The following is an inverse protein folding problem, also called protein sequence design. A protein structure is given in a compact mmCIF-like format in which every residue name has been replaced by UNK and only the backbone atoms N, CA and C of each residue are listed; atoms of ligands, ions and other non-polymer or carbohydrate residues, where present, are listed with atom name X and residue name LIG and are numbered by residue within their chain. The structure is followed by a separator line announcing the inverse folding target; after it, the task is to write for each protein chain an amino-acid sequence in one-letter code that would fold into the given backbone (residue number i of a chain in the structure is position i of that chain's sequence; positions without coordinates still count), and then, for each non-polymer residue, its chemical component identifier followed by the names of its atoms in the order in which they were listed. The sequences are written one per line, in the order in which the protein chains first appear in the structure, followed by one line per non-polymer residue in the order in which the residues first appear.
data_IF_496615331312
#
_entry.id   IF_496615331312
#
_cell.length_a   1.000
_cell.length_b   1.000
_cell.length_c   1.000
_cell.angle_alpha   90.00
_cell.angle_beta   90.00
_cell.angle_gamma   90.00
#
_symmetry.space_group_name_H-M   'P 1'
#
loop_
_entity.id
_entity.type
_entity.pdbx_description
1 polymer ?
#
# COMPACT_ATOMS: atom_id res chain seq x y z
N UNK A 1 -49.51 3.78 -10.99
CA UNK A 1 -48.41 3.80 -10.52
C UNK A 1 -48.02 5.12 -10.68
N UNK A 2 -47.46 5.69 -9.30
CA UNK A 2 -47.36 7.18 -8.57
C UNK A 2 -46.25 8.11 -9.42
N UNK A 3 -45.96 9.10 -9.83
CA UNK A 3 -45.07 10.12 -10.57
C UNK A 3 -44.37 10.51 -9.73
N UNK A 4 -44.50 10.37 -8.30
CA UNK A 4 -43.27 10.65 -7.58
C UNK A 4 -41.79 9.79 -7.92
N UNK A 5 -41.82 8.22 -7.98
CA UNK A 5 -40.68 7.87 -8.03
C UNK A 5 -40.11 7.79 -9.79
N UNK A 6 -40.81 8.93 -10.90
CA UNK A 6 -39.71 8.56 -11.98
C UNK A 6 -38.72 10.23 -12.08
N UNK A 7 -38.61 10.88 -11.41
CA UNK A 7 -38.45 12.28 -10.69
C UNK A 7 -37.23 11.93 -9.87
N UNK A 8 -37.24 11.21 -8.97
CA UNK A 8 -35.79 10.42 -8.20
C UNK A 8 -35.05 10.06 -9.31
N UNK A 9 -35.40 9.12 -9.61
CA UNK A 9 -34.66 8.26 -10.56
C UNK A 9 -33.97 8.85 -11.42
N UNK A 10 -34.97 10.04 -11.99
CA UNK A 10 -34.08 10.75 -13.09
C UNK A 10 -32.83 11.67 -12.63
N UNK A 11 -33.19 12.52 -11.38
CA UNK A 11 -32.48 13.02 -10.55
C UNK A 11 -30.90 11.88 -10.19
N UNK A 12 -31.12 10.86 -9.64
CA UNK A 12 -29.64 10.02 -9.45
C UNK A 12 -29.03 9.84 -10.62
N UNK A 13 -29.12 9.52 -12.36
CA UNK A 13 -29.13 9.29 -13.25
C UNK A 13 -27.79 10.95 -14.23
N UNK A 14 -28.88 12.11 -13.58
CA UNK A 14 -28.13 13.04 -13.92
C UNK A 14 -26.83 13.12 -13.35
N UNK A 15 -26.94 13.17 -12.06
CA UNK A 15 -26.08 13.30 -11.05
C UNK A 15 -25.04 12.15 -11.55
N UNK A 16 -25.06 10.99 -11.69
CA UNK A 16 -23.63 9.91 -12.31
C UNK A 16 -23.27 10.55 -13.17
N UNK A 17 -24.22 11.35 -14.30
CA UNK A 17 -23.59 11.70 -15.61
C UNK A 17 -22.87 12.83 -15.36
N UNK A 18 -22.75 13.59 -14.52
CA UNK A 18 -21.82 15.04 -14.12
C UNK A 18 -20.48 13.98 -13.51
N UNK A 19 -20.66 13.43 -12.66
CA UNK A 19 -19.38 12.87 -11.74
C UNK A 19 -18.71 12.24 -13.11
N UNK A 20 -19.20 11.43 -13.90
CA UNK A 20 -18.54 10.39 -14.93
C UNK A 20 -18.00 11.44 -16.19
N UNK A 21 -18.32 12.50 -16.42
CA UNK A 21 -17.63 13.47 -17.29
C UNK A 21 -16.87 14.50 -16.38
N UNK A 22 -16.90 14.81 -15.32
CA UNK A 22 -15.92 15.11 -14.64
C UNK A 22 -14.76 14.39 -14.65
N UNK A 23 -15.05 13.07 -14.41
CA UNK A 23 -13.75 12.15 -14.09
C UNK A 23 -13.38 11.91 -15.66
N UNK A 24 -13.77 11.95 -16.43
CA UNK A 24 -13.35 12.11 -18.08
C UNK A 24 -13.04 13.05 -18.13
N UNK A 25 -13.13 14.59 -18.38
CA UNK A 25 -12.22 15.90 -18.35
C UNK A 25 -10.97 15.77 -17.73
N UNK A 26 -11.20 15.63 -16.31
CA UNK A 26 -10.09 15.38 -15.33
C UNK A 26 -9.19 14.05 -15.86
N UNK A 27 -9.24 12.88 -16.21
CA UNK A 27 -8.31 12.16 -17.28
C UNK A 27 -7.66 12.58 -18.25
N UNK A 28 -8.66 13.48 -19.08
CA UNK A 28 -8.00 13.87 -20.61
C UNK A 28 -7.03 15.39 -20.04
N UNK A 29 -6.84 16.16 -19.31
CA UNK A 29 -6.23 17.22 -18.55
C UNK A 29 -5.00 16.48 -18.59
N UNK A 30 -4.90 15.48 -17.73
CA UNK A 30 -3.86 14.34 -17.68
C UNK A 30 -2.52 14.12 -18.71
N UNK A 31 -2.95 14.35 -19.95
CA UNK A 31 -1.70 13.72 -21.19
C UNK A 31 -1.49 15.01 -21.96
N UNK A 32 -1.58 16.46 -21.58
CA UNK A 32 -1.01 17.17 -22.39
C UNK A 32 0.23 18.55 -21.18
N UNK A 33 0.80 17.73 -20.95
CA UNK A 33 1.99 18.73 -20.12
C UNK A 33 3.47 18.10 -21.34
N UNK A 34 3.77 18.46 -21.82
CA UNK A 34 5.30 18.51 -22.40
C UNK A 34 6.22 19.40 -21.48
N UNK A 35 7.09 19.01 -21.23
CA UNK A 35 8.88 18.76 -20.58
C UNK A 35 9.13 19.93 -19.98
N UNK A 36 10.58 19.44 -19.62
CA UNK A 36 11.97 20.00 -19.73
C UNK A 36 11.85 20.54 -17.59
N UNK A 37 11.86 20.03 -16.81
CA UNK A 37 12.81 19.90 -15.60
C UNK A 37 13.45 18.57 -15.25
N UNK A 38 13.39 17.15 -15.62
CA UNK A 38 13.82 16.00 -15.19
C UNK A 38 14.81 16.10 -14.88
N UNK A 39 16.12 16.75 -15.61
CA UNK A 39 17.54 16.64 -15.89
C UNK A 39 18.30 16.64 -14.37
N UNK A 40 18.17 17.23 -13.72
CA UNK A 40 18.56 17.07 -12.37
C UNK A 40 17.86 16.17 -11.40
N UNK A 41 16.60 15.85 -11.82
CA UNK A 41 16.20 14.77 -10.87
C UNK A 41 16.30 13.39 -11.51
N UNK A 42 16.78 13.01 -12.67
CA UNK A 42 17.14 11.72 -13.18
C UNK A 42 18.05 11.37 -12.81
N UNK A 43 19.63 12.20 -12.49
CA UNK A 43 20.34 11.71 -12.39
C UNK A 43 20.34 11.09 -10.75
N UNK A 44 20.13 11.97 -10.06
CA UNK A 44 19.64 12.00 -8.37
C UNK A 44 19.07 10.68 -8.27
N UNK A 45 17.70 10.26 -8.83
CA UNK A 45 16.98 9.03 -8.82
C UNK A 45 17.47 7.97 -9.24
N UNK A 46 19.39 8.17 -10.35
CA UNK A 46 19.44 6.95 -10.82
C UNK A 46 21.01 6.56 -9.76
N UNK A 47 21.06 7.80 -8.80
CA UNK A 47 22.45 7.33 -7.73
C UNK A 47 21.62 6.87 -6.91
N UNK A 48 20.48 6.81 -6.15
CA UNK A 48 19.61 6.80 -5.30
C UNK A 48 18.89 4.74 -6.01
N UNK A 49 18.77 4.54 -6.80
CA UNK A 49 18.29 3.72 -7.49
C UNK A 49 19.51 2.72 -7.30
N UNK A 50 21.18 3.40 -7.99
CA UNK A 50 21.83 2.83 -7.68
C UNK A 50 22.79 2.12 -6.51
N UNK A 51 22.26 3.40 -5.28
CA UNK A 51 22.39 2.97 -3.96
C UNK A 51 21.80 1.82 -3.64
N UNK A 52 20.47 2.01 -4.14
CA UNK A 52 19.60 0.80 -3.72
C UNK A 52 19.56 -0.49 -4.64
N UNK A 53 20.52 -0.48 -5.76
CA UNK A 53 20.83 -1.61 -6.68
C UNK A 53 21.97 -2.28 -5.81
N UNK A 54 23.03 -1.48 -5.07
CA UNK A 54 24.02 -2.00 -4.41
C UNK A 54 23.44 -2.55 -2.44
N UNK A 55 22.58 -2.35 -2.52
CA UNK A 55 21.64 -2.99 -1.35
C UNK A 55 21.99 -4.59 -1.49
N UNK A 56 22.43 -5.38 -0.72
CA UNK A 56 22.39 -6.98 -1.26
C UNK A 56 20.74 -7.32 -1.52
N UNK A 57 20.71 -7.96 -2.63
CA UNK A 57 19.57 -8.67 -2.80
C UNK A 57 18.40 -9.01 -1.73
N UNK A 58 17.69 -8.11 -1.30
CA UNK A 58 16.89 -8.65 -0.07
C UNK A 58 15.12 -9.54 -0.39
N UNK A 59 15.47 -10.95 0.16
CA UNK A 59 13.95 -11.82 -0.21
C UNK A 59 12.74 -10.81 -0.12
N UNK A 60 12.19 -10.77 -0.33
CA UNK A 60 10.65 -10.11 -0.60
C UNK A 60 10.11 -11.25 0.29
N UNK A 61 10.05 -12.07 0.92
CA UNK A 61 9.18 -12.81 1.69
C UNK A 61 10.13 -12.35 2.91
N UNK A 62 11.30 -12.43 3.23
CA UNK A 62 11.84 -12.32 4.62
C UNK A 62 11.23 -10.41 4.59
N UNK A 63 11.70 -9.83 4.14
CA UNK A 63 11.02 -8.55 3.98
C UNK A 63 9.71 -8.63 4.52
N UNK A 64 8.91 -9.02 3.85
CA UNK A 64 7.34 -9.13 4.24
C UNK A 64 7.30 -9.83 5.86
N UNK A 65 7.68 -10.72 6.22
CA UNK A 65 8.58 -11.32 7.86
C UNK A 65 8.38 -10.33 8.34
N UNK A 66 9.35 -9.74 7.87
CA UNK A 66 10.02 -8.74 8.74
C UNK A 66 8.69 -7.50 9.14
N UNK A 67 8.02 -7.07 7.95
CA UNK A 67 7.38 -6.00 7.66
C UNK A 67 6.16 -5.98 9.46
N UNK A 68 5.42 -8.01 8.88
CA UNK A 68 4.44 -8.12 10.03
C UNK A 68 4.96 -7.97 11.06
N UNK A 69 6.10 -8.65 11.75
CA UNK A 69 6.63 -7.91 13.00
C UNK A 69 7.08 -7.18 13.53
N UNK A 70 7.34 -6.37 12.81
CA UNK A 70 6.85 -4.70 13.14
C UNK A 70 5.79 -3.84 13.20
N UNK A 71 4.75 -4.91 12.60
CA UNK A 71 3.29 -4.08 12.75
C UNK A 71 3.11 -4.90 14.10
N UNK A 72 3.00 -6.55 14.21
CA UNK A 72 2.56 -7.07 15.59
C UNK A 72 3.49 -5.86 16.61
N UNK A 73 4.55 -5.59 16.83
CA UNK A 73 5.13 -4.91 17.95
C UNK A 73 4.37 -3.53 17.80
N UNK A 74 4.13 -2.76 16.93
CA UNK A 74 3.09 -1.99 17.09
C UNK A 74 1.52 -2.19 17.57
N UNK A 75 1.02 -2.89 16.59
CA UNK A 75 -0.62 -3.58 16.88
C UNK A 75 -0.67 -4.10 18.41
N UNK A 76 0.26 -4.62 19.45
CA UNK A 76 0.01 -5.30 20.20
C UNK A 76 -0.21 -3.80 21.66
N UNK A 77 0.41 -3.05 20.94
CA UNK A 77 -0.30 -1.68 21.71
C UNK A 77 -1.47 -1.05 21.66
N UNK A 78 -2.15 -1.43 20.31
CA UNK A 78 -3.09 -0.84 20.13
C UNK A 78 -4.74 -1.37 21.34
N UNK A 79 -5.33 -0.24 21.75
CA UNK A 79 -6.36 -0.40 22.71
C UNK A 79 -7.68 -1.53 22.27
N UNK A 80 -8.07 -1.54 20.86
CA UNK A 80 -8.77 -1.75 20.25
C UNK A 80 -8.69 -3.32 19.66
N UNK A 81 -7.80 -3.87 20.17
CA UNK A 81 -6.98 -5.05 19.48
C UNK A 81 -6.66 -6.40 20.60
N UNK A 82 -6.66 -7.59 20.48
CA UNK A 82 -6.62 -8.36 21.53
C UNK A 82 -5.44 -8.54 21.80
N UNK A 83 -4.86 -8.14 22.78
CA UNK A 83 -3.17 -7.63 23.32
C UNK A 83 -2.94 -9.71 23.95
N UNK A 84 -1.79 -10.07 23.93
CA UNK A 84 -0.69 -10.27 22.90
C UNK A 84 -1.89 -10.72 21.64
N UNK A 85 -1.26 -10.36 20.24
CA UNK A 85 -1.73 -10.74 19.34
C UNK A 85 -0.83 -11.90 18.50
N UNK A 86 -1.59 -13.06 17.79
CA UNK A 86 -1.04 -14.23 17.94
C UNK A 86 -0.46 -14.26 16.39
N UNK A 87 0.62 -14.56 15.90
CA UNK A 87 0.82 -14.80 14.48
C UNK A 87 -0.17 -14.79 13.48
N UNK A 88 -1.08 -15.66 14.01
CA UNK A 88 -2.54 -15.93 12.71
C UNK A 88 -3.34 -15.03 13.16
N UNK A 89 -3.43 -14.06 14.27
CA UNK A 89 -4.14 -12.91 14.37
C UNK A 89 -3.67 -12.02 13.79
N UNK A 90 -2.81 -11.57 13.74
CA UNK A 90 -2.11 -10.56 12.82
C UNK A 90 -2.21 -10.91 10.64
N UNK A 91 -2.22 -12.32 10.48
CA UNK A 91 -1.97 -12.97 9.41
C UNK A 91 -3.62 -12.39 9.16
N UNK A 92 -4.78 -12.77 9.95
CA UNK A 92 -6.18 -12.81 9.90
C UNK A 92 -6.11 -10.98 9.40
N UNK A 93 -5.56 -10.20 10.11
CA UNK A 93 -5.83 -8.82 10.35
C UNK A 93 -5.62 -8.22 8.83
N UNK A 94 -4.57 -8.64 8.05
CA UNK A 94 -3.66 -8.12 7.06
C UNK A 94 -4.17 -8.86 5.90
N UNK A 95 -4.81 -10.35 6.12
CA UNK A 95 -5.36 -10.77 4.69
C UNK A 95 -6.45 -11.16 4.35
N UNK A 96 -7.59 -10.97 5.91
CA UNK A 96 -9.34 -11.49 5.77
C UNK A 96 -9.12 -12.67 5.96
N UNK A 97 -8.08 -13.79 5.87
CA UNK A 97 -8.18 -15.02 6.33
C UNK A 97 -7.36 -15.99 7.07
N UNK A 98 -7.98 -16.77 7.80
CA UNK A 98 -7.29 -17.43 9.06
C UNK A 98 -6.88 -18.21 8.71
N UNK A 99 -6.76 -18.64 7.51
CA UNK A 99 -6.46 -20.10 6.71
C UNK A 99 -4.73 -19.92 6.48
N UNK A 100 -4.55 -19.09 6.17
CA UNK A 100 -2.73 -18.34 5.62
C UNK A 100 -2.07 -19.20 7.40
N UNK A 101 -2.31 -19.08 8.62
CA UNK A 101 -2.03 -19.02 9.87
C UNK A 101 -0.79 -18.69 10.16
N UNK A 102 0.57 -18.34 9.11
CA UNK A 102 1.66 -17.84 10.02
C UNK A 102 2.40 -17.15 8.64
N UNK A 103 2.91 -15.92 9.21
CA UNK A 103 3.60 -14.82 8.37
C UNK A 103 4.62 -15.48 7.09
N UNK A 104 5.15 -16.98 7.51
CA UNK A 104 5.71 -17.91 5.93
C UNK A 104 4.71 -17.82 4.88
N UNK A 105 3.24 -18.64 5.11
CA UNK A 105 2.59 -19.02 4.51
C UNK A 105 1.59 -17.45 3.85
N UNK A 106 1.22 -16.45 4.75
CA UNK A 106 1.23 -15.42 4.14
C UNK A 106 1.85 -14.86 2.80
N UNK A 107 3.31 -14.43 3.62
CA UNK A 107 4.24 -14.04 2.26
C UNK A 107 4.39 -14.31 1.69
N UNK A 108 4.28 -16.14 1.86
CA UNK A 108 4.80 -16.45 0.17
C UNK A 108 3.27 -16.47 -0.59
N UNK A 109 2.18 -16.70 0.33
CA UNK A 109 0.88 -16.51 -0.63
C UNK A 109 0.92 -14.72 -1.72
N UNK A 110 1.34 -13.23 -0.49
CA UNK A 110 1.42 -12.49 -1.28
C UNK A 110 2.44 -12.50 -1.92
N UNK A 111 3.19 -12.40 -2.29
CA UNK A 111 4.38 -11.77 -2.83
C UNK A 111 4.32 -13.14 -4.25
N UNK A 112 3.73 -13.80 -4.65
CA UNK A 112 2.82 -14.98 -5.59
C UNK A 112 1.89 -14.48 -6.09
N UNK A 113 0.90 -13.56 -5.79
CA UNK A 113 -0.04 -13.20 -5.93
C UNK A 113 -0.18 -12.42 -7.24
N UNK A 114 -1.40 -12.42 -7.79
CA UNK A 114 -1.50 -11.45 -9.46
C UNK A 114 -1.26 -10.33 -9.05
N UNK A 115 -1.32 -9.64 -7.94
CA UNK A 115 -1.33 -8.16 -7.99
C UNK A 115 1.10 -7.43 -7.86
N UNK A 116 1.45 -8.90 -7.51
CA UNK A 116 2.75 -8.67 -7.21
C UNK A 116 3.84 -9.50 -8.21
N UNK A 117 2.89 -10.30 -8.91
CA UNK A 117 3.85 -11.37 -9.63
C UNK A 117 4.42 -10.31 -10.75
N UNK A 118 4.10 -9.50 -11.83
CA UNK A 118 4.72 -8.40 -12.27
C UNK A 118 5.99 -7.65 -11.86
N UNK A 119 5.84 -7.44 -10.39
CA UNK A 119 7.08 -6.77 -9.73
C UNK A 119 8.14 -7.92 -9.81
N UNK A 120 9.37 -7.14 -10.13
CA UNK A 120 10.81 -8.07 -9.70
C UNK A 120 10.55 -8.20 -8.37
N UNK A 121 12.15 -9.46 -7.74
CA UNK A 121 11.80 -9.56 -6.60
C UNK A 121 12.37 -8.31 -5.61
N UNK A 122 13.14 -7.28 -6.53
CA UNK A 122 13.73 -6.15 -5.20
C UNK A 122 12.75 -5.23 -5.42
N UNK A 123 11.48 -5.13 -6.52
CA UNK A 123 10.45 -4.57 -5.72
C UNK A 123 9.48 -4.76 -5.06
N UNK A 124 9.67 -5.87 -5.17
CA UNK A 124 8.36 -6.87 -3.97
C UNK A 124 8.95 -6.30 -2.65
N UNK A 125 10.53 -6.14 -2.63
CA UNK A 125 10.72 -6.52 -1.04
C UNK A 125 11.21 -5.21 -0.55
N UNK A 126 11.61 -4.17 -1.97
CA UNK A 126 10.94 -2.89 -1.16
C UNK A 126 9.84 -2.25 -1.05
N UNK A 127 8.58 -3.03 -1.28
CA UNK A 127 7.32 -2.62 -0.97
C UNK A 127 6.98 -3.02 0.16
N UNK A 128 7.30 -4.22 0.89
CA UNK A 128 7.73 -4.96 2.24
C UNK A 128 8.27 -3.99 3.09
N UNK A 129 9.32 -3.63 2.38
CA UNK A 129 10.58 -2.66 3.26
C UNK A 129 9.93 -1.26 3.56
N UNK A 130 9.35 -0.80 3.07
CA UNK A 130 8.41 0.49 2.66
C UNK A 130 7.16 0.41 4.32
N UNK A 131 6.55 -1.17 3.95
CA UNK A 131 5.60 -1.10 5.25
C UNK A 131 6.21 -1.41 6.45
N UNK A 132 7.34 -2.14 6.67
CA UNK A 132 8.49 -2.00 7.91
C UNK A 132 8.49 -1.08 8.25
N UNK A 133 9.29 -0.19 7.61
CA UNK A 133 9.10 1.20 8.34
C UNK A 133 8.37 2.52 8.60
N UNK A 134 7.21 2.13 7.70
CA UNK A 134 5.78 2.68 8.40
C UNK A 134 5.80 2.15 9.86
N UNK A 135 5.41 0.59 10.45
CA UNK A 135 5.57 0.19 11.67
C UNK A 135 6.17 0.30 12.79
N UNK A 136 7.81 0.64 12.16
CA UNK A 136 8.87 0.88 12.87
C UNK A 136 8.44 2.32 13.42
N UNK A 137 8.80 3.58 12.41
CA UNK A 137 8.67 5.00 12.31
C UNK A 137 7.15 5.44 13.71
N UNK A 138 6.22 4.47 13.63
CA UNK A 138 4.81 4.63 14.23
C UNK A 138 5.43 4.29 15.91
N UNK A 139 6.01 3.17 15.81
CA UNK A 139 6.60 2.73 17.15
C UNK A 139 7.78 3.52 18.22
N UNK A 140 8.89 3.92 17.32
CA UNK A 140 9.74 5.39 17.84
C UNK A 140 9.16 6.23 17.80
N UNK A 141 7.48 6.99 17.25
CA UNK A 141 6.88 7.97 17.41
C UNK A 141 6.07 7.68 18.90
N UNK A 142 5.40 6.54 19.35
CA UNK A 142 4.79 6.31 20.42
C UNK A 142 3.33 6.49 20.02
N UNK A 143 3.32 6.14 18.95
CA UNK A 143 2.05 6.36 18.40
C UNK A 143 0.81 5.02 17.98
N UNK A 144 1.67 3.82 18.98
CA UNK A 144 1.32 2.48 18.26
C UNK A 144 -0.19 2.37 19.23
N UNK A 145 -0.58 3.38 20.04
CA UNK A 145 -1.69 3.04 20.98
C UNK A 145 -2.87 3.67 20.68
N UNK A 146 -3.13 4.17 19.22
CA UNK A 146 -4.30 4.51 18.64
C UNK A 146 -4.77 2.96 18.05
N UNK A 147 -6.37 3.31 17.87
CA UNK A 147 -6.83 2.43 16.99
C UNK A 147 -6.01 1.33 16.15
N UNK A 148 -5.41 0.42 16.39
CA UNK A 148 -5.51 -0.61 15.34
C UNK A 148 -5.84 -1.02 13.82
N UNK A 149 -7.51 -0.51 13.62
CA UNK A 149 -8.08 -0.47 12.17
C UNK A 149 -7.34 0.91 11.65
N UNK A 150 -7.20 1.97 12.42
CA UNK A 150 -6.81 3.19 11.67
C UNK A 150 -5.88 2.97 11.17
N UNK A 151 -4.55 2.63 11.96
CA UNK A 151 -3.11 2.19 11.89
C UNK A 151 -3.33 1.42 10.45
N UNK A 152 -3.84 0.23 10.51
CA UNK A 152 -3.71 -0.56 9.20
C UNK A 152 -4.95 0.54 7.74
N UNK A 153 -5.28 1.22 7.94
CA UNK A 153 -6.15 1.69 7.34
C UNK A 153 -4.77 2.44 6.51
N UNK A 154 -4.53 3.46 7.62
CA UNK A 154 -3.43 4.51 7.48
C UNK A 154 -2.33 4.13 6.37
N UNK A 155 -1.92 2.25 6.41
CA UNK A 155 -0.70 2.02 6.09
C UNK A 155 -0.52 2.40 4.71
N UNK A 156 -1.51 2.30 3.86
CA UNK A 156 -1.60 2.77 2.58
C UNK A 156 -1.08 4.33 2.01
N UNK A 157 -1.53 5.20 3.26
CA UNK A 157 -1.36 6.40 2.74
C UNK A 157 0.10 6.64 2.80
N UNK A 158 0.27 6.03 4.49
CA UNK A 158 1.91 6.02 4.53
C UNK A 158 2.84 5.88 4.09
N UNK A 159 2.53 5.03 3.38
CA UNK A 159 3.65 4.09 2.13
C UNK A 159 3.18 4.25 0.91
N UNK A 160 2.58 5.75 0.43
CA UNK A 160 2.08 5.56 -0.35
C UNK A 160 3.60 6.26 -1.40
N UNK A 161 4.31 7.39 -1.14
CA UNK A 161 5.38 7.64 -1.89
C UNK A 161 6.16 6.95 -1.92
N UNK A 162 7.09 5.75 -0.99
CA UNK A 162 7.99 4.69 -1.00
C UNK A 162 7.43 3.94 -1.83
N UNK A 163 6.24 3.44 -1.77
CA UNK A 163 6.09 2.37 -2.69
C UNK A 163 5.79 2.75 -4.05
N UNK A 164 5.46 4.15 -4.64
CA UNK A 164 5.66 5.02 -5.54
C UNK A 164 7.23 4.51 -6.30
N UNK A 165 8.04 5.00 -5.49
CA UNK A 165 9.35 4.52 -5.68
C UNK A 165 9.85 3.38 -6.25
N UNK A 166 9.31 2.48 -5.21
CA UNK A 166 9.59 0.82 -5.27
C UNK A 166 9.40 0.48 -6.63
N UNK A 167 7.99 0.79 -7.10
CA UNK A 167 7.37 0.77 -8.40
C UNK A 167 8.07 1.45 -9.54
N UNK A 168 8.46 2.19 -9.57
CA UNK A 168 9.29 3.21 -10.68
C UNK A 168 11.02 2.23 -10.89
N UNK A 169 11.15 1.38 -9.90
CA UNK A 169 12.50 0.44 -10.00
C UNK A 169 12.08 -0.97 -10.42
N UNK A 170 10.92 -1.33 -10.43
CA UNK A 170 10.77 -2.41 -11.13
C UNK A 170 10.71 -2.60 -12.91
N UNK A 171 11.09 -0.92 -13.00
CA UNK A 171 11.39 -0.73 -14.83
C UNK A 171 9.98 -1.08 -15.53
N UNK A 172 8.51 -1.55 -15.32
CA UNK A 172 7.50 -1.24 -15.55
C UNK A 172 6.56 0.25 -15.87
#
# INVERSE_FOLDING_TARGET
MNQKNRLSHWKESIANLIVILFVLHWVWNCNNLPNDDDSFNRDNEKRVILQYLLLPPTDPIQSCVSSLQAAKTCLDQAPDLPTPLSEAGIVTLFSGSATLGTYQNYCTSLVNSATFVKFTARAKACLMDCNRSYWTNRNSAGTCNQSGLSQITGLSTGTFSCTKTCVSISGE
#
